data_IF_091629629656
#
_entry.id   IF_091629629656
#
_cell.length_a   1.000
_cell.length_b   1.000
_cell.length_c   1.000
_cell.angle_alpha   90.00
_cell.angle_beta   90.00
_cell.angle_gamma   90.00
#
_symmetry.space_group_name_H-M   'P 1'
#
loop_
_entity.id
_entity.type
_entity.pdbx_description
1 polymer ?
#
# COMPACT_ATOMS: atom_id res chain seq x y z
N UNK A 1 15.15 18.52 -19.85
CA UNK A 1 14.50 17.26 -19.91
C UNK A 1 12.51 17.67 -19.85
N UNK A 2 11.47 16.99 -20.83
CA UNK A 2 10.34 17.34 -20.58
C UNK A 2 9.54 17.16 -19.42
N UNK A 3 8.92 18.05 -18.65
CA UNK A 3 8.08 17.64 -17.38
C UNK A 3 7.01 17.09 -17.84
N UNK A 4 6.80 16.01 -17.03
CA UNK A 4 5.92 14.81 -17.40
C UNK A 4 4.38 15.26 -17.27
N UNK A 5 3.48 14.94 -18.23
CA UNK A 5 2.38 15.11 -18.37
C UNK A 5 1.42 13.67 -18.46
N UNK A 6 0.14 14.22 -17.58
CA UNK A 6 -1.26 12.89 -17.49
C UNK A 6 -2.10 13.41 -18.45
N UNK A 7 -2.42 13.17 -19.36
CA UNK A 7 -3.11 13.49 -20.88
C UNK A 7 -4.62 12.36 -20.54
N UNK A 8 -5.64 13.41 -19.57
CA UNK A 8 -7.05 12.93 -19.28
C UNK A 8 -7.54 13.19 -20.30
N UNK A 9 -8.42 12.09 -21.25
CA UNK A 9 -9.63 12.62 -22.24
C UNK A 9 -10.96 12.04 -21.79
N UNK A 10 -11.25 13.11 -21.80
CA UNK A 10 -13.16 13.61 -20.78
C UNK A 10 -14.28 14.35 -21.44
N UNK A 11 -15.31 13.50 -21.24
CA UNK A 11 -16.70 13.93 -21.83
C UNK A 11 -17.36 14.38 -20.60
N UNK A 12 -17.88 16.18 -20.93
CA UNK A 12 -18.91 16.63 -19.71
C UNK A 12 -20.27 16.16 -19.37
N UNK A 13 -20.35 15.27 -20.25
CA UNK A 13 -21.79 14.36 -20.00
C UNK A 13 -21.24 13.23 -19.41
N UNK A 14 -20.18 12.26 -18.79
CA UNK A 14 -19.98 11.16 -18.33
C UNK A 14 -19.71 11.50 -16.52
N UNK A 15 -20.64 11.30 -16.11
CA UNK A 15 -20.18 10.96 -15.06
C UNK A 15 -19.26 10.25 -14.10
N UNK A 16 -18.93 9.50 -14.92
CA UNK A 16 -17.70 8.87 -13.84
C UNK A 16 -16.26 9.56 -14.69
N UNK A 17 -15.90 10.36 -15.69
CA UNK A 17 -15.41 11.58 -16.36
C UNK A 17 -15.19 12.72 -15.44
N UNK A 18 -16.57 13.04 -14.95
CA UNK A 18 -16.70 14.28 -13.58
C UNK A 18 -16.09 13.43 -12.06
N UNK A 19 -16.37 11.92 -12.02
CA UNK A 19 -16.08 11.75 -10.45
C UNK A 19 -14.57 11.15 -10.53
N UNK A 20 -13.84 11.13 -11.95
CA UNK A 20 -12.31 10.99 -11.87
C UNK A 20 -11.57 12.16 -11.86
N UNK A 21 -12.38 13.58 -12.55
CA UNK A 21 -11.74 14.49 -12.42
C UNK A 21 -11.66 15.25 -10.58
N UNK A 22 -12.82 14.82 -10.16
CA UNK A 22 -12.89 15.40 -8.71
C UNK A 22 -12.44 14.60 -8.11
N UNK A 23 -11.86 12.76 -7.90
CA UNK A 23 -11.30 12.39 -7.23
C UNK A 23 -10.31 12.09 -6.73
N UNK A 24 -9.10 13.18 -8.70
CA UNK A 24 -7.90 13.02 -8.26
C UNK A 24 -7.59 14.66 -7.86
N UNK A 25 -8.70 15.73 -7.88
CA UNK A 25 -8.22 16.86 -7.34
C UNK A 25 -8.58 16.55 -5.92
N UNK A 26 -9.99 15.72 -5.04
CA UNK A 26 -9.45 15.26 -3.81
C UNK A 26 -8.39 14.57 -3.19
N UNK A 27 -8.02 13.65 -4.12
CA UNK A 27 -6.68 13.02 -3.73
C UNK A 27 -5.88 13.84 -3.13
N UNK A 28 -5.31 14.48 -4.17
CA UNK A 28 -3.97 15.59 -4.09
C UNK A 28 -4.38 16.52 -2.88
N UNK A 29 -5.62 16.94 -2.53
CA UNK A 29 -5.92 18.29 -1.45
C UNK A 29 -5.49 17.43 -0.21
N UNK A 30 -6.54 16.14 0.03
CA UNK A 30 -6.99 15.16 1.40
C UNK A 30 -5.00 14.67 1.72
N UNK A 31 -4.16 13.90 0.50
CA UNK A 31 -3.19 13.74 1.17
C UNK A 31 -1.95 14.82 1.49
N UNK A 32 -2.08 15.82 1.33
CA UNK A 32 -1.33 17.19 1.75
C UNK A 32 -1.75 17.69 3.01
N UNK A 33 -3.05 17.53 3.09
CA UNK A 33 -3.88 17.90 4.24
C UNK A 33 -3.13 16.93 5.43
N UNK A 34 -3.47 15.72 5.64
CA UNK A 34 -3.34 15.09 6.57
C UNK A 34 -1.53 14.64 6.92
N UNK A 35 -1.35 14.55 5.51
CA UNK A 35 0.41 14.34 5.64
C UNK A 35 0.88 16.09 6.50
N UNK A 36 0.81 17.57 6.46
CA UNK A 36 1.10 18.23 6.85
C UNK A 36 0.61 18.03 9.11
N UNK A 37 -0.84 17.44 8.70
CA UNK A 37 -1.59 17.30 10.01
C UNK A 37 -0.59 16.71 10.83
N UNK A 38 -0.16 14.91 10.08
CA UNK A 38 0.24 13.89 11.08
C UNK A 38 1.79 14.37 11.24
N UNK A 39 2.53 15.53 10.46
CA UNK A 39 4.14 15.94 10.23
C UNK A 39 5.02 14.90 9.39
N UNK A 40 4.09 13.77 8.28
CA UNK A 40 4.62 12.87 7.40
C UNK A 40 5.15 13.46 6.16
N UNK A 41 6.61 13.56 5.82
CA UNK A 41 7.15 14.14 4.44
C UNK A 41 6.39 13.44 3.83
N UNK A 42 6.17 14.90 2.67
CA UNK A 42 5.21 14.19 1.42
C UNK A 42 5.39 14.89 0.07
N UNK A 43 5.89 14.46 -0.97
CA UNK A 43 5.80 15.37 -2.06
C UNK A 43 4.73 16.00 -2.54
N UNK A 44 4.78 17.55 -2.82
CA UNK A 44 3.41 18.40 -3.00
C UNK A 44 2.87 18.18 -4.60
N UNK A 45 3.34 17.51 -5.56
CA UNK A 45 3.08 16.66 -7.09
C UNK A 45 2.92 15.17 -6.69
N UNK A 46 1.65 15.15 -7.40
CA UNK A 46 1.70 13.38 -7.46
C UNK A 46 2.49 12.95 -7.81
N UNK A 47 3.17 11.80 -7.40
CA UNK A 47 4.48 11.05 -8.03
C UNK A 47 3.76 10.49 -9.78
N UNK A 48 4.61 10.24 -10.79
CA UNK A 48 4.41 10.23 -11.71
C UNK A 48 4.27 8.86 -11.81
N UNK A 49 3.35 8.40 -12.99
CA UNK A 49 2.75 6.79 -12.98
C UNK A 49 1.94 6.89 -11.89
N UNK A 50 1.19 7.31 -11.28
CA UNK A 50 0.59 7.30 -10.20
C UNK A 50 -0.74 6.92 -10.95
N UNK A 51 -1.90 5.84 -10.48
CA UNK A 51 -1.96 4.73 -9.61
C UNK A 51 -0.71 3.87 -10.40
N UNK A 52 0.55 3.30 -9.79
CA UNK A 52 1.55 2.41 -10.22
C UNK A 52 1.13 0.81 -9.98
N UNK A 53 0.89 0.02 -10.25
CA UNK A 53 0.79 -1.44 -9.94
C UNK A 53 2.27 -1.50 -8.72
N UNK A 54 1.51 -1.82 -7.67
CA UNK A 54 2.30 -2.28 -6.78
C UNK A 54 2.16 -3.83 -6.42
N UNK A 55 2.04 -4.95 -7.38
CA UNK A 55 1.81 -5.62 -6.68
C UNK A 55 3.00 -7.17 -6.63
N UNK A 56 4.47 -6.75 -7.36
CA UNK A 56 5.52 -7.14 -7.02
C UNK A 56 6.00 -6.84 -5.42
N UNK A 57 5.81 -5.21 -5.31
CA UNK A 57 6.58 -5.17 -4.11
C UNK A 57 5.43 -5.74 -2.60
N UNK A 58 4.40 -5.81 -2.92
CA UNK A 58 3.31 -5.69 -2.04
C UNK A 58 3.68 -8.00 -1.91
N UNK A 59 3.51 -8.26 -3.13
CA UNK A 59 4.22 -9.54 -3.04
C UNK A 59 5.57 -9.71 -2.21
N UNK A 60 6.17 -8.94 -2.49
CA UNK A 60 7.45 -9.21 -1.18
C UNK A 60 6.96 -8.88 0.16
N UNK A 61 6.29 -7.87 0.19
CA UNK A 61 6.16 -7.51 1.91
C UNK A 61 5.37 -8.68 2.58
N UNK A 62 4.42 -9.42 1.94
CA UNK A 62 3.77 -10.35 2.55
C UNK A 62 4.89 -11.75 2.36
N UNK A 63 6.25 -11.75 1.86
CA UNK A 63 6.80 -12.31 2.22
C UNK A 63 7.50 -12.09 3.12
N UNK A 64 7.76 -10.90 3.19
CA UNK A 64 8.75 -9.88 4.48
C UNK A 64 7.98 -10.44 5.55
N UNK A 65 6.84 -10.26 5.92
CA UNK A 65 5.55 -10.54 7.02
C UNK A 65 5.88 -12.18 7.87
N UNK A 66 5.81 -12.90 6.55
CA UNK A 66 5.82 -14.44 6.76
C UNK A 66 7.06 -14.50 7.51
N UNK A 67 7.63 -14.24 7.04
CA UNK A 67 9.31 -14.62 6.79
C UNK A 67 10.06 -14.33 8.03
N UNK A 68 10.11 -12.79 8.01
CA UNK A 68 10.76 -12.05 9.79
C UNK A 68 9.98 -10.82 9.57
N UNK A 69 8.72 -10.81 10.37
CA UNK A 69 7.63 -9.61 10.70
C UNK A 69 8.66 -8.60 11.16
N UNK A 70 9.66 -8.53 12.08
CA UNK A 70 9.93 -7.59 12.63
C UNK A 70 10.50 -6.43 11.69
N UNK A 71 11.09 -6.90 10.62
CA UNK A 71 11.38 -6.41 9.51
C UNK A 71 10.59 -5.37 8.51
N UNK A 72 9.39 -5.53 8.84
CA UNK A 72 8.58 -5.77 7.61
C UNK A 72 7.85 -3.95 7.91
N UNK A 73 8.25 -3.58 8.87
CA UNK A 73 7.57 -1.97 9.52
C UNK A 73 8.51 -1.09 8.43
N UNK A 74 10.18 -1.34 9.27
CA UNK A 74 11.09 -0.53 8.72
C UNK A 74 10.68 -0.65 6.99
N UNK A 75 10.71 -1.87 6.36
CA UNK A 75 11.24 -2.01 5.13
C UNK A 75 9.84 -1.14 4.40
N UNK A 76 9.06 -1.15 4.73
CA UNK A 76 7.52 -0.76 4.17
C UNK A 76 8.05 0.84 4.28
N UNK A 77 8.23 1.69 5.55
CA UNK A 77 8.75 3.01 5.41
C UNK A 77 9.51 3.11 4.71
N UNK A 78 10.68 2.57 4.08
CA UNK A 78 11.57 3.12 3.36
C UNK A 78 10.84 3.19 1.90
N UNK A 79 10.12 2.04 1.72
CA UNK A 79 9.37 1.92 0.69
C UNK A 79 8.45 3.48 0.54
N UNK A 80 7.79 3.51 1.17
CA UNK A 80 6.69 4.78 1.24
C UNK A 80 7.42 6.17 1.04
N UNK A 81 8.87 6.07 1.77
CA UNK A 81 9.47 7.48 1.79
C UNK A 81 10.19 7.66 -0.08
N UNK A 82 10.44 6.60 -0.56
CA UNK A 82 11.39 6.91 -2.23
C UNK A 82 9.59 7.27 -2.83
N UNK A 83 8.86 6.26 -2.60
CA UNK A 83 7.43 6.41 -3.68
C UNK A 83 6.33 8.19 -3.18
N UNK A 84 6.88 8.31 -1.81
CA UNK A 84 6.01 9.50 -1.64
C UNK A 84 6.50 10.80 -1.31
N UNK A 85 7.70 10.39 -0.72
CA UNK A 85 8.49 11.69 0.08
C UNK A 85 9.56 12.31 -1.47
N UNK A 86 10.19 11.53 -2.22
CA UNK A 86 11.21 11.16 -3.24
C UNK A 86 10.28 11.30 -4.63
N UNK A 87 9.42 10.89 -4.92
CA UNK A 87 8.32 10.78 -5.80
C UNK A 87 8.91 9.60 -6.78
N UNK A 88 9.70 8.73 -6.51
CA UNK A 88 10.31 8.17 -7.53
C UNK A 88 9.55 6.50 -7.52
N UNK A 89 8.38 6.65 -8.57
CA UNK A 89 7.83 5.37 -8.48
C UNK A 89 8.57 3.87 -9.28
N UNK A 90 9.32 4.44 -9.44
CA UNK A 90 10.83 3.12 -9.99
C UNK A 90 10.68 2.30 -9.19
N UNK A 91 10.42 2.68 -7.73
CA UNK A 91 10.35 1.80 -6.64
C UNK A 91 9.50 0.13 -6.97
N UNK A 92 8.62 0.38 -7.49
CA UNK A 92 7.62 -0.58 -7.67
C UNK A 92 8.24 -1.85 -8.55
N UNK A 93 9.33 -1.27 -8.96
CA UNK A 93 10.45 -2.57 -9.94
C UNK A 93 10.95 -3.19 -9.00
N UNK A 94 11.10 -4.66 -8.61
CA UNK A 94 12.12 -5.80 -8.11
C UNK A 94 13.57 -5.43 -8.23
N UNK A 95 13.96 -4.48 -9.29
CA UNK A 95 15.53 -4.89 -9.41
C UNK A 95 15.16 -3.12 -8.72
N UNK A 96 14.99 -2.53 -8.23
CA UNK A 96 15.36 -1.38 -7.24
C UNK A 96 15.13 -1.65 -5.79
N UNK A 97 13.63 -2.26 -5.19
CA UNK A 97 13.23 -2.29 -4.09
C UNK A 97 14.11 -3.56 -3.33
N UNK A 98 14.55 -4.42 -4.13
CA UNK A 98 15.11 -6.25 -3.56
C UNK A 98 16.76 -5.81 -3.28
N UNK A 99 17.61 -4.75 -3.21
CA UNK A 99 18.72 -4.60 -3.06
C UNK A 99 18.32 -3.72 -1.63
N UNK A 100 17.45 -3.03 -1.14
CA UNK A 100 17.11 -1.86 -0.37
C UNK A 100 16.52 -3.13 0.99
N UNK A 101 15.47 -3.63 0.71
CA UNK A 101 15.51 -5.07 1.68
C UNK A 101 16.28 -6.06 2.09
N UNK A 102 17.51 -6.19 1.03
CA UNK A 102 18.75 -7.02 1.29
C UNK A 102 19.36 -6.44 2.76
N UNK A 103 19.43 -5.56 2.74
CA UNK A 103 19.78 -4.49 4.03
C UNK A 103 19.62 -5.17 5.60
N UNK A 104 18.16 -5.69 5.34
CA UNK A 104 17.61 -5.99 6.55
C UNK A 104 17.10 -7.16 6.77
N UNK A 105 17.34 -8.00 5.70
CA UNK A 105 17.12 -9.32 5.54
C UNK A 105 18.38 -10.28 5.68
N UNK A 106 18.06 -11.77 6.27
CA UNK A 106 18.92 -12.54 6.15
C UNK A 106 19.03 -13.47 5.21
N UNK A 107 20.00 -13.91 4.30
CA UNK A 107 20.05 -14.33 2.68
C UNK A 107 19.27 -15.65 2.65
N UNK A 108 18.28 -16.28 3.59
CA UNK A 108 17.55 -17.32 3.12
C UNK A 108 16.17 -16.43 2.97
N UNK A 109 15.67 -15.58 4.03
CA UNK A 109 14.49 -14.42 3.69
C UNK A 109 14.66 -13.66 1.85
N UNK A 110 15.38 -13.29 2.09
CA UNK A 110 15.70 -12.75 0.78
C UNK A 110 15.95 -13.59 -0.03
N UNK A 111 16.52 -14.54 -0.20
CA UNK A 111 16.25 -15.59 -1.24
C UNK A 111 14.94 -16.38 -1.71
N UNK A 112 14.00 -16.38 -0.50
CA UNK A 112 12.49 -16.25 -0.40
C UNK A 112 11.71 -14.92 -1.25
N UNK A 113 11.77 -13.94 -1.03
CA UNK A 113 11.85 -12.68 -1.57
C UNK A 113 12.23 -12.60 -3.21
N UNK A 114 13.25 -12.79 -3.20
CA UNK A 114 13.69 -13.25 -4.94
C UNK A 114 12.81 -13.80 -5.74
N UNK A 115 12.88 -15.40 -5.04
CA UNK A 115 12.05 -15.59 -5.75
C UNK A 115 10.50 -15.58 -5.99
N UNK A 116 10.00 -15.23 -4.92
CA UNK A 116 8.67 -14.40 -4.83
C UNK A 116 8.47 -13.45 -5.86
N UNK A 117 9.06 -12.78 -6.54
CA UNK A 117 8.84 -11.37 -7.22
C UNK A 117 9.97 -11.35 -8.59
N UNK A 118 10.74 -12.97 -8.73
CA UNK A 118 10.75 -13.03 -9.59
C UNK A 118 10.33 -13.62 -10.66
N UNK A 119 9.44 -13.15 -11.68
CA UNK A 119 8.68 -13.30 -12.61
C UNK A 119 9.59 -14.38 -13.26
N UNK A 120 9.04 -16.08 -13.09
CA UNK A 120 9.20 -16.92 -14.02
C UNK A 120 9.27 -16.48 -15.56
N UNK A 121 10.23 -16.70 -15.94
CA UNK A 121 10.43 -16.62 -17.67
C UNK A 121 9.93 -17.42 -18.37
N UNK A 122 8.94 -17.90 -18.01
CA UNK A 122 8.66 -19.45 -18.41
C UNK A 122 6.91 -19.28 -18.38
N UNK A 123 6.32 -18.41 -19.11
CA UNK A 123 4.99 -17.57 -19.53
C UNK A 123 5.00 -16.82 -19.79
N UNK A 124 5.74 -16.90 -21.13
CA UNK A 124 5.02 -16.10 -22.50
C UNK A 124 4.04 -16.99 -22.88
N UNK A 125 2.43 -15.85 -23.00
CA UNK A 125 1.29 -16.63 -23.31
C UNK A 125 0.19 -16.84 -21.77
N UNK A 126 -0.18 -16.19 -21.34
CA UNK A 126 -1.59 -15.44 -20.94
C UNK A 126 -1.82 -14.02 -20.44
N UNK A 127 -1.86 -13.29 -21.83
CA UNK A 127 -2.54 -12.30 -22.06
C UNK A 127 -3.93 -12.18 -21.84
N UNK A 128 -4.87 -11.94 -21.02
CA UNK A 128 -5.95 -11.92 -21.20
C UNK A 128 -6.95 -13.52 -20.84
N UNK A 129 -6.67 -13.90 -19.61
CA UNK A 129 -7.90 -13.99 -18.71
C UNK A 129 -7.48 -14.74 -17.32
N UNK A 130 -8.12 -13.76 -16.46
CA UNK A 130 -8.33 -14.50 -14.85
C UNK A 130 -7.29 -14.55 -14.15
N UNK A 131 -7.12 -13.96 -12.95
CA UNK A 131 -6.43 -14.29 -11.82
C UNK A 131 -5.70 -15.75 -11.65
N UNK A 132 -4.49 -15.85 -11.09
CA UNK A 132 -3.72 -16.71 -11.31
C UNK A 132 -4.20 -18.20 -10.32
N UNK A 133 -5.00 -19.42 -10.79
CA UNK A 133 -5.52 -20.80 -10.36
C UNK A 133 -3.89 -20.95 -10.15
N UNK A 134 -3.72 -21.40 -9.18
CA UNK A 134 -2.73 -22.83 -8.57
C UNK A 134 -1.99 -23.63 -9.71
N UNK A 135 -0.46 -23.46 -9.54
CA UNK A 135 -0.08 -24.94 -9.56
C UNK A 135 1.30 -24.27 -9.56
N UNK A 136 2.62 -25.28 -9.02
CA UNK A 136 2.84 -25.87 -7.86
C UNK A 136 4.78 -25.63 -7.71
N UNK A 137 5.21 -25.71 -6.33
CA UNK A 137 6.49 -26.00 -5.24
C UNK A 137 6.64 -24.38 -5.30
N UNK A 138 6.50 -23.90 -4.50
CA UNK A 138 7.30 -22.28 -3.16
C UNK A 138 5.94 -22.08 -2.60
N UNK A 139 5.85 -21.21 -1.43
CA UNK A 139 4.61 -20.19 -1.25
C UNK A 139 4.89 -19.64 -2.05
N UNK A 140 4.14 -19.16 -2.89
CA UNK A 140 3.37 -18.44 -3.88
C UNK A 140 3.25 -17.27 -3.57
N UNK A 141 4.58 -15.55 -3.43
CA UNK A 141 3.97 -14.76 -2.55
C UNK A 141 3.25 -14.35 -2.92
N UNK A 142 2.14 -14.51 -4.68
CA UNK A 142 1.07 -14.13 -4.83
C UNK A 142 -0.17 -14.50 -4.00
N UNK A 143 -0.28 -15.80 -3.58
CA UNK A 143 -1.04 -16.20 -3.05
C UNK A 143 -0.95 -16.22 -1.46
N UNK A 144 -0.17 -15.67 -0.91
CA UNK A 144 0.28 -14.95 0.72
C UNK A 144 -0.30 -13.58 0.28
N UNK A 145 0.29 -12.58 -0.68
CA UNK A 145 -0.57 -11.25 -0.85
C UNK A 145 -2.46 -11.74 -0.99
N UNK A 146 -2.90 -12.90 -1.85
CA UNK A 146 -3.94 -12.59 -1.79
C UNK A 146 -4.98 -12.74 -0.83
N UNK A 147 -4.65 -14.11 -0.09
CA UNK A 147 -5.03 -14.62 1.71
C UNK A 147 -4.98 -13.58 2.10
N UNK A 148 -3.94 -12.69 2.12
CA UNK A 148 -3.85 -11.35 3.40
C UNK A 148 -5.53 -10.36 2.80
N UNK A 149 -5.35 -10.22 1.22
CA UNK A 149 -6.10 -9.36 0.60
C UNK A 149 -7.83 -10.16 1.05
N UNK A 150 -8.12 -11.38 0.99
CA UNK A 150 -9.25 -11.65 1.60
C UNK A 150 -9.46 -11.97 2.64
N UNK A 151 -8.86 -11.59 3.94
CA UNK A 151 -8.91 -11.38 4.88
C UNK A 151 -9.17 -9.93 5.55
N UNK A 152 -9.00 -9.12 4.88
CA UNK A 152 -9.02 -7.55 4.35
C UNK A 152 -10.47 -7.58 4.17
N UNK A 153 -10.81 -7.64 3.19
CA UNK A 153 -12.08 -8.18 2.65
C UNK A 153 -13.25 -9.22 3.72
N UNK A 154 -12.84 -10.15 4.02
CA UNK A 154 -13.96 -10.61 5.48
C UNK A 154 -13.89 -10.39 6.12
N UNK A 155 -13.08 -8.83 6.66
CA UNK A 155 -13.45 -8.19 7.68
C UNK A 155 -14.20 -6.86 7.82
N UNK A 156 -14.63 -6.90 6.51
CA UNK A 156 -15.40 -5.33 5.52
C UNK A 156 -14.62 -4.71 4.87
N UNK A 157 -13.21 -4.89 4.80
CA UNK A 157 -12.64 -3.51 3.91
C UNK A 157 -13.25 -3.25 2.47
N UNK A 158 -13.36 -2.25 1.99
CA UNK A 158 -14.19 -1.84 0.60
C UNK A 158 -12.59 -0.66 0.23
N UNK A 159 -12.10 0.13 1.13
CA UNK A 159 -10.78 0.57 0.23
C UNK A 159 -10.01 0.46 1.75
N UNK A 160 -8.60 0.88 1.07
CA UNK A 160 -7.29 1.43 2.51
C UNK A 160 -6.84 3.09 3.07
N UNK A 161 -6.74 3.24 3.67
CA UNK A 161 -5.90 2.40 4.54
C UNK A 161 -7.41 1.90 5.52
N UNK A 162 -7.35 0.43 5.86
CA UNK A 162 -8.36 -0.28 6.40
C UNK A 162 -7.60 -0.78 8.44
N UNK A 163 -8.03 -0.40 8.62
CA UNK A 163 -7.93 -1.17 10.25
C UNK A 163 -8.78 -2.23 11.02
N UNK A 164 -8.49 -3.35 11.24
CA UNK A 164 -9.27 -4.30 12.20
C UNK A 164 -8.55 -4.15 13.78
N UNK A 165 -9.08 -3.42 14.48
CA UNK A 165 -9.23 -3.41 15.35
C UNK A 165 -9.66 -4.50 16.63
N UNK A 166 -8.61 -5.02 17.26
CA UNK A 166 -9.47 -5.49 18.87
C UNK A 166 -8.97 -4.94 20.18
N UNK A 167 -10.02 -4.75 20.75
CA UNK A 167 -10.37 -3.93 22.04
C UNK A 167 -9.95 -4.80 23.46
N UNK A 168 -9.37 -4.52 24.57
CA UNK A 168 -9.06 -5.39 25.58
C UNK A 168 -10.02 -6.07 26.46
N UNK A 169 -11.20 -5.95 25.73
CA UNK A 169 -12.88 -6.67 26.18
C UNK A 169 -12.44 -7.95 25.06
N UNK A 170 -11.89 -8.10 24.17
CA UNK A 170 -11.92 -9.04 22.74
C UNK A 170 -13.23 -8.49 21.57
N UNK A 171 -13.65 -7.78 21.78
CA UNK A 171 -14.33 -6.92 21.05
C UNK A 171 -13.81 -6.12 19.58
N UNK A 172 -14.50 -6.63 18.01
CA UNK A 172 -13.32 -6.15 16.87
C UNK A 172 -14.37 -5.30 16.06
N UNK A 173 -13.68 -4.54 15.94
CA UNK A 173 -14.47 -3.04 14.79
C UNK A 173 -13.73 -3.02 13.73
N UNK A 174 -13.96 -2.21 12.41
CA UNK A 174 -13.18 -1.88 11.20
C UNK A 174 -13.75 -0.94 11.22
N UNK A 175 -12.13 0.27 10.75
CA UNK A 175 -12.11 1.43 10.27
C UNK A 175 -11.39 1.92 9.16
N UNK A 176 -11.82 2.51 8.22
CA UNK A 176 -12.05 3.03 6.88
C UNK A 176 -11.13 4.41 6.67
N UNK A 177 -9.95 4.56 6.11
CA UNK A 177 -9.18 5.90 6.44
C UNK A 177 -8.66 6.53 7.62
N UNK A 178 -8.00 6.91 7.10
CA UNK A 178 -6.64 8.61 8.52
C UNK A 178 -7.48 9.00 9.18
N UNK A 179 -8.61 9.53 8.66
CA UNK A 179 -9.45 10.52 9.36
C UNK A 179 -10.52 9.54 10.20
N UNK A 180 -10.18 8.50 10.82
CA UNK A 180 -11.07 7.52 11.45
C UNK A 180 -9.84 7.12 12.45
N UNK A 181 -8.82 7.95 12.33
CA UNK A 181 -7.83 7.40 13.78
C UNK A 181 -8.30 7.92 15.17
N UNK A 182 -9.05 8.91 15.21
CA UNK A 182 -9.95 9.48 16.55
C UNK A 182 -10.40 8.13 16.99
N UNK A 183 -11.44 7.58 16.45
CA UNK A 183 -12.63 6.64 16.42
C UNK A 183 -11.85 5.21 16.70
N UNK A 184 -10.69 4.96 16.74
CA UNK A 184 -9.71 3.74 16.58
C UNK A 184 -9.08 4.10 17.77
N UNK A 185 -8.89 4.92 18.20
CA UNK A 185 -7.84 5.77 19.52
C UNK A 185 -8.96 5.35 20.92
N UNK A 186 -9.96 6.43 20.55
CA UNK A 186 -11.09 5.65 21.59
C UNK A 186 -11.91 4.47 21.42
N UNK A 187 -11.86 3.86 20.58
CA UNK A 187 -12.17 2.13 20.62
C UNK A 187 -11.33 1.24 21.54
N UNK A 188 -9.86 1.82 21.32
CA UNK A 188 -9.19 0.51 21.50
C UNK A 188 -8.05 1.51 23.15
N UNK A 189 -9.01 2.57 23.55
CA UNK A 189 -8.47 3.62 25.13
C UNK A 189 -7.17 3.70 25.12
N UNK A 190 -6.95 4.34 23.43
CA UNK A 190 -5.34 4.85 23.56
C UNK A 190 -5.44 6.03 23.97
N UNK A 191 -4.14 6.18 25.18
CA UNK A 191 -4.15 7.88 25.08
C UNK A 191 -3.33 8.94 23.95
N UNK A 192 -4.21 9.82 23.45
CA UNK A 192 -4.49 10.10 22.90
C UNK A 192 -3.49 11.64 22.85
N UNK A 193 -3.51 12.02 24.22
CA UNK A 193 -2.48 13.07 24.75
C UNK A 193 -1.24 13.62 23.74
N UNK A 194 -0.12 12.23 23.43
CA UNK A 194 0.83 12.11 23.48
C UNK A 194 1.19 12.74 21.78
N UNK A 195 0.03 12.89 20.68
CA UNK A 195 -0.10 13.61 19.59
C UNK A 195 -1.30 14.93 19.81
N UNK A 196 -0.86 15.98 19.43
CA UNK A 196 -1.92 17.25 19.21
C UNK A 196 -2.25 16.95 17.77
N UNK A 197 -2.40 16.24 16.93
CA UNK A 197 -2.96 16.11 15.53
C UNK A 197 -4.33 15.26 16.49
N UNK A 198 -4.28 14.62 17.04
CA UNK A 198 -5.77 13.87 17.51
C UNK A 198 -6.54 14.34 17.96
N UNK A 199 -6.45 15.86 18.62
CA UNK A 199 -7.21 16.97 18.98
C UNK A 199 -8.64 17.32 18.44
N UNK A 200 -8.25 17.32 17.12
CA UNK A 200 -9.42 17.14 15.93
C UNK A 200 -10.24 15.91 15.37
N UNK A 201 -9.96 14.76 15.66
CA UNK A 201 -10.14 14.06 15.29
C UNK A 201 -11.26 13.28 16.61
N UNK A 202 -11.36 13.63 17.40
CA UNK A 202 -12.42 13.61 18.77
C UNK A 202 -13.70 14.24 18.66
#
# INVERSE_FOLDING_TARGET
>A
MAAPRVICYFDIGSPFSYIGVHALKWIQRERLYWAHRFGVSMTEAIPEGFPASTVDLQTALSVIHKESPGSVASIAEKFFSIFWTKADTGIVNPAQFTPLAANELDGNTLSKVLNAVSRQLASIYDAHTDWPSSSPQGPDGKTLLHENTQKAFASGAFGLPWFECINCEGSAEGFWGVDHLGRVAEFLRLDTSVDSAFDVLL
#
